data_IF_278376944100
#
_entry.id   IF_278376944100
#
_cell.length_a   1.000
_cell.length_b   1.000
_cell.length_c   1.000
_cell.angle_alpha   90.00
_cell.angle_beta   90.00
_cell.angle_gamma   90.00
#
_symmetry.space_group_name_H-M   'P 1'
#
loop_
_entity.id
_entity.type
_entity.pdbx_description
1 polymer ?
#
# COMPACT_ATOMS: atom_id res chain seq x y z
N UNK A 1 47.05 -21.36 -22.34
CA UNK A 1 46.75 -20.20 -23.68
C UNK A 1 44.93 -19.98 -23.48
N UNK A 2 44.68 -19.41 -22.92
CA UNK A 2 42.87 -18.59 -22.93
C UNK A 2 42.38 -18.38 -24.37
N UNK A 3 41.79 -19.11 -25.01
CA UNK A 3 41.22 -18.97 -26.31
C UNK A 3 39.70 -17.64 -25.89
N UNK A 4 39.83 -16.68 -25.95
CA UNK A 4 38.51 -15.98 -25.67
C UNK A 4 37.95 -15.52 -27.10
N UNK A 5 36.50 -15.81 -26.97
CA UNK A 5 36.13 -16.11 -28.66
C UNK A 5 35.39 -14.32 -28.38
N UNK A 6 35.91 -13.89 -29.42
CA UNK A 6 35.73 -12.65 -29.31
C UNK A 6 33.56 -12.14 -29.38
N UNK A 7 33.05 -10.88 -28.98
CA UNK A 7 31.34 -11.32 -29.64
C UNK A 7 31.46 -10.76 -30.78
N UNK A 8 32.27 -10.34 -31.84
CA UNK A 8 32.07 -10.52 -33.13
C UNK A 8 32.38 -11.77 -34.29
N UNK A 9 33.08 -12.71 -33.50
CA UNK A 9 32.97 -14.62 -33.74
C UNK A 9 31.78 -14.99 -33.66
N UNK A 10 31.02 -14.69 -32.24
CA UNK A 10 30.16 -15.66 -31.38
C UNK A 10 28.94 -14.81 -32.39
N UNK A 11 29.08 -13.87 -33.62
CA UNK A 11 27.84 -12.84 -34.15
C UNK A 11 28.35 -14.02 -35.54
N UNK A 12 29.28 -14.02 -35.98
CA UNK A 12 29.61 -14.27 -37.37
C UNK A 12 29.25 -15.97 -37.44
N UNK A 13 29.44 -16.51 -36.57
CA UNK A 13 29.53 -18.24 -36.76
C UNK A 13 28.04 -18.56 -36.20
N UNK A 14 27.14 -17.38 -35.91
CA UNK A 14 25.81 -17.88 -35.66
C UNK A 14 25.25 -17.47 -36.98
N UNK A 15 25.80 -16.73 -37.64
CA UNK A 15 25.21 -16.04 -39.25
C UNK A 15 25.34 -17.36 -40.26
N UNK A 16 26.20 -18.16 -40.37
CA UNK A 16 26.81 -19.18 -41.10
C UNK A 16 26.06 -20.47 -41.06
N UNK A 17 25.78 -21.14 -39.62
CA UNK A 17 25.04 -21.68 -39.37
C UNK A 17 23.17 -21.85 -39.87
N UNK A 18 22.84 -20.60 -39.41
CA UNK A 18 21.72 -19.71 -40.23
C UNK A 18 21.64 -19.89 -42.47
N UNK A 19 22.50 -20.21 -42.51
CA UNK A 19 22.31 -19.89 -44.32
C UNK A 19 22.31 -21.32 -44.40
N UNK A 20 22.93 -22.48 -44.18
CA UNK A 20 22.87 -23.67 -43.91
C UNK A 20 21.51 -25.04 -43.91
N UNK A 21 20.32 -24.71 -43.42
CA UNK A 21 19.33 -24.94 -43.08
C UNK A 21 18.27 -24.35 -44.00
N UNK A 22 18.15 -23.45 -44.57
CA UNK A 22 17.62 -22.62 -45.63
C UNK A 22 16.54 -23.27 -46.45
N UNK A 23 17.46 -24.72 -46.62
CA UNK A 23 16.73 -25.68 -48.03
C UNK A 23 15.84 -26.55 -47.69
N UNK A 24 15.29 -26.85 -46.70
CA UNK A 24 13.93 -27.80 -46.70
C UNK A 24 12.75 -27.11 -45.23
N UNK A 25 12.82 -25.90 -45.38
CA UNK A 25 11.57 -25.54 -44.14
C UNK A 25 10.05 -25.73 -45.14
N UNK A 26 9.31 -26.87 -45.49
CA UNK A 26 7.92 -26.89 -45.50
C UNK A 26 8.10 -26.71 -43.87
N UNK A 27 7.23 -25.21 -43.43
CA UNK A 27 6.10 -25.08 -42.73
C UNK A 27 6.37 -26.01 -41.29
N UNK A 28 7.31 -25.22 -40.75
CA UNK A 28 7.54 -25.24 -38.95
C UNK A 28 7.09 -24.32 -38.61
N UNK A 29 5.58 -23.64 -38.95
CA UNK A 29 5.49 -22.69 -37.87
C UNK A 29 5.38 -23.27 -36.48
N UNK A 30 7.09 -23.33 -35.94
CA UNK A 30 7.30 -23.74 -34.54
C UNK A 30 6.22 -22.67 -33.83
N UNK A 31 5.10 -22.73 -33.06
CA UNK A 31 4.57 -21.89 -32.46
C UNK A 31 5.71 -21.72 -31.10
N UNK A 32 6.03 -20.56 -30.81
CA UNK A 32 6.80 -19.86 -29.83
C UNK A 32 6.75 -20.97 -28.61
N UNK A 33 7.44 -21.68 -27.86
CA UNK A 33 7.53 -22.23 -26.80
C UNK A 33 6.59 -21.03 -26.06
N UNK A 34 5.10 -21.60 -25.86
CA UNK A 34 4.02 -21.34 -24.90
C UNK A 34 5.28 -20.97 -23.56
N UNK A 35 5.67 -19.93 -23.10
CA UNK A 35 5.53 -19.89 -21.79
C UNK A 35 4.73 -19.85 -20.80
N UNK A 36 4.39 -21.73 -20.68
CA UNK A 36 3.51 -21.93 -19.69
C UNK A 36 4.36 -21.25 -18.64
N UNK A 37 4.09 -20.53 -17.89
CA UNK A 37 3.80 -19.72 -16.24
C UNK A 37 3.10 -20.48 -16.41
N UNK A 38 3.65 -21.27 -15.40
CA UNK A 38 3.14 -22.59 -14.02
C UNK A 38 2.28 -21.36 -13.25
N UNK A 39 0.77 -21.59 -12.83
CA UNK A 39 0.24 -20.74 -12.71
C UNK A 39 0.72 -19.89 -11.38
N UNK A 40 1.14 -18.86 -11.46
CA UNK A 40 1.47 -17.88 -10.52
C UNK A 40 0.49 -18.15 -9.23
N UNK A 41 0.08 -19.14 -8.40
CA UNK A 41 -0.79 -18.69 -7.32
C UNK A 41 -0.24 -17.77 -6.69
N UNK A 42 -2.07 -16.98 -6.31
CA UNK A 42 -1.51 -15.56 -5.85
C UNK A 42 -1.46 -15.92 -4.39
N UNK A 43 -0.73 -15.17 -2.92
CA UNK A 43 -0.32 -15.34 -2.59
C UNK A 43 -0.90 -13.78 -1.03
N UNK A 44 -1.79 -13.53 -0.54
CA UNK A 44 -1.37 -12.61 0.20
C UNK A 44 -1.24 -12.36 1.27
N UNK A 45 -0.40 -11.70 2.01
CA UNK A 45 -0.34 -11.76 3.57
C UNK A 45 -0.45 -10.49 4.35
N UNK A 46 -1.10 -10.69 5.24
CA UNK A 46 -1.07 -9.26 6.19
C UNK A 46 -0.88 -9.09 7.88
N UNK A 47 -0.68 -8.21 8.54
CA UNK A 47 -0.72 -8.05 9.63
C UNK A 47 -2.14 -8.60 10.74
N UNK A 48 -1.95 -8.89 11.56
CA UNK A 48 -3.15 -9.73 12.81
C UNK A 48 -4.64 -8.78 12.42
N UNK A 49 -4.96 -8.03 11.94
CA UNK A 49 -5.82 -6.95 11.99
C UNK A 49 -6.58 -7.37 10.23
N UNK A 50 -5.64 -7.71 9.44
CA UNK A 50 -5.81 -7.88 7.89
C UNK A 50 -6.99 -8.98 7.60
N UNK A 51 -6.96 -10.14 8.78
CA UNK A 51 -7.35 -11.43 8.56
C UNK A 51 -8.38 -11.31 9.50
N UNK A 52 -9.21 -9.89 10.55
CA UNK A 52 -9.67 -10.40 11.63
C UNK A 52 -10.93 -9.43 11.32
N UNK A 53 -10.60 -8.00 10.93
CA UNK A 53 -11.73 -7.03 10.67
C UNK A 53 -12.55 -7.03 9.58
N UNK A 54 -13.91 -7.38 9.44
CA UNK A 54 -14.60 -7.39 8.01
C UNK A 54 -15.33 -5.96 7.93
N UNK A 55 -15.13 -5.17 9.10
CA UNK A 55 -16.10 -3.64 8.88
C UNK A 55 -17.80 -4.20 8.39
N UNK A 56 -18.15 -5.15 9.10
CA UNK A 56 -19.68 -5.86 8.82
C UNK A 56 -20.03 -6.33 8.05
N UNK A 57 -18.88 -6.37 6.78
CA UNK A 57 -19.10 -7.21 5.64
C UNK A 57 -18.65 -9.27 5.96
N UNK A 58 -18.92 -9.59 4.81
CA UNK A 58 -18.30 -11.14 5.40
C UNK A 58 -16.45 -11.55 5.00
N UNK A 59 -15.94 -10.86 4.28
CA UNK A 59 -14.79 -11.07 3.80
C UNK A 59 -14.05 -10.31 4.79
N UNK A 60 -12.86 -10.19 5.00
CA UNK A 60 -11.33 -9.73 5.62
C UNK A 60 -10.91 -9.37 4.46
N UNK A 61 -9.63 -8.40 4.85
CA UNK A 61 -8.92 -7.65 3.57
C UNK A 61 -8.34 -8.77 2.79
N UNK A 62 -7.52 -9.83 3.26
CA UNK A 62 -6.71 -10.67 2.66
C UNK A 62 -7.40 -11.96 1.65
N UNK A 63 -8.87 -11.97 2.45
CA UNK A 63 -10.23 -12.90 1.79
C UNK A 63 -10.43 -12.20 1.01
N UNK A 64 -10.61 -10.78 0.49
CA UNK A 64 -11.33 -9.97 -0.40
C UNK A 64 -9.80 -9.68 -1.29
N UNK A 65 -9.18 -9.38 -0.77
CA UNK A 65 -7.84 -9.31 -1.91
C UNK A 65 -7.62 -10.38 -2.63
N UNK A 66 -7.61 -11.48 -2.14
CA UNK A 66 -6.88 -12.66 -2.27
C UNK A 66 -8.56 -13.04 -3.72
N UNK A 67 -9.97 -12.94 -3.60
CA UNK A 67 -10.98 -13.57 -4.34
C UNK A 67 -10.66 -11.88 -5.47
N UNK A 68 -10.09 -10.99 -5.84
CA UNK A 68 -10.30 -10.01 -6.48
C UNK A 68 -8.72 -10.14 -7.51
N UNK A 69 -7.59 -10.59 -6.55
CA UNK A 69 -6.63 -11.40 -7.34
C UNK A 69 -6.95 -12.37 -8.51
N UNK A 70 -7.72 -13.44 -8.06
CA UNK A 70 -8.37 -14.94 -8.76
C UNK A 70 -9.00 -14.13 -9.52
N UNK A 71 -9.76 -13.30 -9.37
CA UNK A 71 -11.38 -13.14 -10.10
C UNK A 71 -10.40 -11.88 -11.42
N UNK A 72 -8.98 -11.87 -11.25
CA UNK A 72 -8.29 -11.40 -12.54
C UNK A 72 -8.09 -9.72 -12.55
N UNK A 73 -8.39 -9.17 -11.37
CA UNK A 73 -8.13 -7.78 -10.78
C UNK A 73 -6.50 -7.42 -10.68
N UNK A 74 -5.99 -6.29 -11.01
CA UNK A 74 -5.07 -5.54 -10.75
C UNK A 74 -4.80 -6.21 -9.29
N UNK A 75 -3.12 -6.43 -9.02
CA UNK A 75 -2.81 -7.18 -7.98
C UNK A 75 -2.71 -5.51 -6.41
N UNK A 76 -2.31 -4.07 -7.30
CA UNK A 76 -2.48 -3.09 -6.33
C UNK A 76 -3.96 -2.88 -5.55
N UNK A 77 -5.05 -2.81 -6.92
CA UNK A 77 -6.20 -2.42 -6.83
C UNK A 77 -7.01 -3.29 -5.62
N UNK A 78 -6.42 -5.23 -6.10
CA UNK A 78 -6.97 -5.77 -5.21
C UNK A 78 -6.21 -5.66 -3.33
N UNK A 79 -5.46 -4.95 -3.78
CA UNK A 79 -4.32 -5.18 -2.08
C UNK A 79 -5.37 -4.02 -1.46
N UNK A 80 -5.33 -2.71 -2.09
CA UNK A 80 -6.19 -1.50 -1.48
C UNK A 80 -7.22 -1.56 -0.82
N UNK A 81 -8.34 -2.55 -1.70
CA UNK A 81 -9.78 -2.78 -1.90
C UNK A 81 -9.56 -3.61 -0.55
N UNK A 82 -8.63 -4.39 -0.14
CA UNK A 82 -9.12 -4.96 0.96
C UNK A 82 -8.53 -4.13 1.86
N UNK A 83 -7.27 -3.39 1.97
CA UNK A 83 -7.16 -2.59 2.99
C UNK A 83 -7.94 -1.81 3.34
N UNK A 84 -8.82 -0.80 2.81
CA UNK A 84 -9.69 -0.24 2.64
C UNK A 84 -11.01 -0.72 3.92
N UNK A 85 -10.89 -2.34 4.06
CA UNK A 85 -11.88 -2.46 4.38
C UNK A 85 -11.12 -2.25 6.20
N UNK A 86 -10.19 -2.18 6.53
CA UNK A 86 -9.57 -1.87 7.75
C UNK A 86 -9.67 -0.21 8.05
N UNK A 87 -9.11 0.48 6.95
CA UNK A 87 -8.73 1.69 6.87
C UNK A 87 -10.26 2.52 7.68
N UNK A 88 -11.36 1.90 6.70
CA UNK A 88 -13.13 2.09 7.30
C UNK A 88 -13.90 1.72 8.26
N UNK A 89 -13.16 0.80 9.38
CA UNK A 89 -13.37 -0.19 10.42
C UNK A 89 -13.38 0.81 11.51
N UNK A 90 -14.19 1.47 12.40
CA UNK A 90 -13.79 2.38 12.97
C UNK A 90 -13.77 1.78 14.89
N UNK A 91 -13.35 -0.08 14.56
CA UNK A 91 -13.05 -0.03 15.45
C UNK A 91 -11.49 -1.33 15.12
N UNK A 92 -11.04 -0.96 14.06
CA UNK A 92 -9.23 -1.24 13.74
C UNK A 92 -8.82 -0.43 15.23
N UNK A 93 -8.83 0.72 14.75
CA UNK A 93 -8.16 1.66 16.20
C UNK A 93 -6.95 1.51 15.39
N UNK A 94 -6.12 0.42 14.44
CA UNK A 94 -5.03 0.91 14.15
C UNK A 94 -4.49 1.86 13.28
N UNK A 95 -4.96 1.81 12.33
CA UNK A 95 -5.41 2.44 10.75
C UNK A 95 -6.49 3.50 10.39
N UNK A 96 -6.71 4.44 9.48
CA UNK A 96 -7.65 5.01 9.26
C UNK A 96 -8.51 5.65 10.26
N UNK A 97 -10.03 5.22 9.97
CA UNK A 97 -11.04 6.13 11.07
C UNK A 97 -10.64 5.43 12.46
N UNK A 98 -10.64 6.09 12.75
CA UNK A 98 -10.40 5.71 14.31
C UNK A 98 -8.99 5.06 14.88
N UNK A 99 -7.91 5.28 14.23
CA UNK A 99 -6.64 5.32 14.28
C UNK A 99 -5.72 5.41 15.22
N UNK A 100 -4.71 5.42 15.87
CA UNK A 100 -4.10 5.97 17.10
C UNK A 100 -3.69 7.25 16.97
N UNK A 101 -4.08 8.05 17.86
CA UNK A 101 -3.78 9.47 17.89
C UNK A 101 -2.11 9.83 18.07
N UNK A 102 -1.69 11.08 17.39
CA UNK A 102 -0.38 11.04 18.20
C UNK A 102 -0.16 11.96 19.33
N UNK A 103 0.75 12.34 20.07
CA UNK A 103 0.37 13.00 21.27
C UNK A 103 -0.35 14.21 22.15
N UNK A 104 -0.42 15.01 20.90
CA UNK A 104 -1.69 16.11 20.56
C UNK A 104 -2.92 15.84 20.63
N UNK A 105 -3.55 14.52 20.40
CA UNK A 105 -4.69 13.60 20.32
C UNK A 105 -5.19 13.97 18.98
N UNK A 106 -4.26 13.85 18.06
CA UNK A 106 -4.35 14.02 16.28
C UNK A 106 -4.53 13.08 15.97
N UNK A 107 -5.28 12.19 14.82
CA UNK A 107 -4.78 10.95 14.04
C UNK A 107 -4.18 11.37 13.05
N UNK A 108 -3.15 11.05 12.73
CA UNK A 108 -2.05 11.42 11.89
C UNK A 108 -2.13 9.84 10.95
N UNK A 109 -1.94 9.81 9.92
CA UNK A 109 -2.00 8.59 9.42
C UNK A 109 -0.49 8.56 7.89
N UNK A 110 -0.19 7.53 7.91
CA UNK A 110 0.84 6.87 6.83
C UNK A 110 0.47 6.02 6.32
N UNK A 111 0.69 5.60 4.52
CA UNK A 111 0.34 4.69 4.17
C UNK A 111 1.48 4.91 2.80
N UNK A 112 2.09 3.23 2.57
CA UNK A 112 2.55 3.24 1.14
C UNK A 112 2.25 1.84 0.08
N UNK A 113 2.44 2.49 -1.08
CA UNK A 113 1.79 1.58 -1.80
C UNK A 113 3.13 0.87 -3.06
N UNK A 114 3.40 -0.62 -3.48
CA UNK A 114 3.81 -0.50 -4.53
C UNK A 114 3.45 -1.27 -5.46
N UNK A 115 3.47 -1.22 -6.84
CA UNK A 115 3.26 -1.58 -8.15
C UNK A 115 4.27 -2.54 -8.95
N UNK A 116 4.73 -3.56 -8.49
CA UNK A 116 5.55 -4.35 -9.07
C UNK A 116 5.26 -4.07 -10.13
N UNK A 117 4.88 -4.83 -11.21
CA UNK A 117 4.35 -4.83 -12.70
C UNK A 117 4.75 -3.36 -13.39
N UNK A 118 4.42 -2.58 -12.67
CA UNK A 118 4.40 -0.80 -13.08
C UNK A 118 5.71 0.05 -12.92
N UNK A 119 6.56 -0.68 -11.82
CA UNK A 119 7.79 -0.65 -11.05
C UNK A 119 7.68 1.09 -10.57
N UNK A 120 6.13 1.32 -9.73
CA UNK A 120 5.98 2.46 -9.23
C UNK A 120 5.56 2.63 -7.89
N UNK A 121 6.06 3.54 -7.34
CA UNK A 121 5.65 3.80 -5.58
C UNK A 121 4.96 5.02 -5.85
N UNK A 122 4.13 4.74 -4.66
CA UNK A 122 3.30 6.35 -3.85
C UNK A 122 3.20 5.97 -2.44
N UNK A 123 3.29 7.07 -1.99
CA UNK A 123 3.19 7.28 -0.57
C UNK A 123 2.48 8.81 0.41
N UNK A 124 2.12 8.54 1.61
CA UNK A 124 1.97 10.02 1.97
C UNK A 124 2.39 9.49 3.86
N UNK A 125 2.42 10.41 4.51
CA UNK A 125 2.99 10.39 5.74
C UNK A 125 2.23 11.62 6.40
N UNK A 126 1.69 11.34 7.72
CA UNK A 126 1.40 12.20 8.81
C UNK A 126 0.30 13.28 7.71
N UNK A 127 -0.50 12.66 6.97
CA UNK A 127 -1.85 12.47 6.60
C UNK A 127 -2.79 12.90 7.46
N UNK A 128 -3.96 14.02 7.53
CA UNK A 128 -4.56 14.14 8.62
C UNK A 128 -6.24 14.10 8.12
N UNK A 129 -7.01 13.89 8.10
CA UNK A 129 -8.51 14.12 7.83
C UNK A 129 -8.94 13.07 6.66
N UNK A 130 -7.62 12.14 6.47
CA UNK A 130 -8.45 11.17 4.91
C UNK A 130 -8.50 9.99 5.74
N UNK A 131 -10.16 9.29 5.58
CA UNK A 131 -10.12 7.58 6.46
C UNK A 131 -9.41 6.57 5.33
N UNK A 132 -8.88 6.88 4.04
CA UNK A 132 -8.60 6.13 3.23
C UNK A 132 -6.97 6.81 2.69
N UNK A 133 -5.78 6.73 3.77
CA UNK A 133 -4.41 6.87 2.91
C UNK A 133 -3.82 6.15 1.86
N UNK A 134 -4.42 4.85 1.96
CA UNK A 134 -3.91 3.93 0.68
C UNK A 134 -4.31 4.32 -0.94
N UNK A 135 -5.67 5.06 -0.59
CA UNK A 135 -6.09 5.31 -1.90
C UNK A 135 -5.28 6.67 -2.27
N UNK A 136 -5.16 7.67 -1.14
CA UNK A 136 -4.45 9.25 -1.82
C UNK A 136 -2.87 8.32 -2.14
N UNK A 137 -2.16 7.57 -1.24
CA UNK A 137 -0.85 7.00 -2.12
C UNK A 137 -0.99 6.48 -3.40
N UNK A 138 -2.12 5.47 -3.55
CA UNK A 138 -1.84 5.39 -4.71
C UNK A 138 -2.23 6.26 -5.98
N UNK A 139 -3.09 7.39 -5.63
CA UNK A 139 -3.53 9.19 -6.59
C UNK A 139 -1.65 9.14 -6.55
N UNK A 140 -1.21 9.69 -5.49
CA UNK A 140 0.53 9.87 -5.70
C UNK A 140 0.78 8.88 -6.95
N UNK A 141 1.22 8.03 -6.83
CA UNK A 141 1.77 7.07 -7.60
C UNK A 141 1.49 6.98 -8.71
N UNK A 142 0.03 7.15 -9.22
CA UNK A 142 -0.54 7.53 -10.41
C UNK A 142 -0.52 8.70 -10.62
N UNK A 143 -0.78 9.67 -10.23
CA UNK A 143 -0.73 11.23 -11.26
C UNK A 143 0.09 11.93 -10.55
N UNK A 144 1.32 11.44 -10.16
CA UNK A 144 2.85 12.36 -9.80
C UNK A 144 4.01 11.89 -10.21
N UNK A 145 5.24 12.37 -9.92
CA UNK A 145 5.98 12.77 -9.95
C UNK A 145 6.94 12.02 -9.20
N UNK A 146 6.03 12.24 -7.93
CA UNK A 146 6.71 11.83 -6.43
C UNK A 146 6.45 10.85 -5.78
N UNK A 147 7.09 10.28 -5.12
CA UNK A 147 7.08 8.60 -4.51
C UNK A 147 6.39 8.92 -2.84
N UNK A 148 6.27 10.21 -2.26
CA UNK A 148 5.97 10.65 -0.94
C UNK A 148 5.26 11.94 -1.07
N UNK A 149 4.29 12.28 -0.48
CA UNK A 149 3.81 13.51 0.10
C UNK A 149 3.38 13.31 1.44
N UNK A 150 3.91 14.89 2.61
CA UNK A 150 3.64 14.65 3.83
C UNK A 150 3.06 15.93 4.53
N UNK A 151 2.36 15.42 5.64
CA UNK A 151 1.43 16.69 6.12
C UNK A 151 0.61 17.32 5.22
N UNK A 152 0.54 18.48 5.44
CA UNK A 152 -0.64 19.59 5.01
C UNK A 152 -0.28 19.66 3.39
N UNK A 153 0.84 19.27 2.75
CA UNK A 153 0.72 19.19 1.12
C UNK A 153 0.55 17.84 0.76
N UNK A 154 0.52 16.87 1.61
CA UNK A 154 -0.79 15.09 1.42
C UNK A 154 -2.04 15.41 1.21
N UNK A 155 -2.31 16.31 2.26
CA UNK A 155 -4.02 16.49 2.43
C UNK A 155 -4.36 17.75 1.62
N UNK A 156 -3.67 18.71 1.11
CA UNK A 156 -3.81 19.62 0.25
C UNK A 156 -4.01 18.63 -1.12
N UNK A 157 -3.09 17.57 -1.55
CA UNK A 157 -3.00 16.88 -2.68
C UNK A 157 -4.35 16.00 -2.73
N UNK A 158 -4.34 15.32 -1.47
CA UNK A 158 -5.73 14.79 -1.64
C UNK A 158 -7.19 15.16 -1.56
N UNK A 159 -7.03 16.67 -1.09
CA UNK A 159 -8.50 17.11 -1.11
C UNK A 159 -8.60 17.77 -2.83
N UNK A 160 -7.23 18.13 -3.47
CA UNK A 160 -7.56 18.53 -5.38
C UNK A 160 -7.73 17.44 -5.59
N UNK A 161 -7.45 15.88 -5.29
CA UNK A 161 -7.81 14.77 -6.18
C UNK A 161 -9.01 14.51 -5.73
N UNK A 162 -10.01 15.39 -5.03
CA UNK A 162 -11.57 14.98 -4.60
C UNK A 162 -11.64 13.96 -3.55
N UNK A 163 -10.95 13.85 -2.78
CA UNK A 163 -10.90 12.99 -1.23
C UNK A 163 -11.77 13.86 -0.36
N UNK A 164 -12.75 13.31 0.37
CA UNK A 164 -13.05 13.91 1.84
C UNK A 164 -12.13 14.34 2.44
N UNK A 165 -11.93 15.50 2.81
CA UNK A 165 -11.27 16.10 4.74
C UNK A 165 -12.23 16.14 5.76
N UNK A 166 -12.35 15.00 6.72
CA UNK A 166 -12.60 15.37 7.68
C UNK A 166 -11.87 15.99 8.77
N UNK A 167 -12.88 16.90 10.03
CA UNK A 167 -11.81 17.72 10.69
C UNK A 167 -11.39 16.75 12.13
N UNK A 168 -11.92 16.02 12.19
CA UNK A 168 -11.53 14.85 13.14
C UNK A 168 -11.61 12.97 12.63
N UNK A 169 -10.87 12.67 12.67
CA UNK A 169 -10.92 10.91 12.33
C UNK A 169 -10.95 9.97 13.26
N UNK A 170 -10.73 11.02 14.89
CA UNK A 170 -11.05 10.16 16.28
C UNK A 170 -12.72 9.58 16.06
N UNK A 171 -12.53 8.13 16.92
CA UNK A 171 -13.65 7.86 17.76
C UNK A 171 -13.89 7.93 19.32
N UNK A 172 -14.85 7.77 19.14
CA UNK A 172 -14.74 8.21 21.32
C UNK A 172 -14.03 7.00 22.13
N UNK A 173 -13.98 5.59 20.89
CA UNK A 173 -13.15 4.73 21.65
C UNK A 173 -11.15 5.08 21.64
N UNK A 174 -11.43 5.71 20.15
CA UNK A 174 -9.87 6.15 20.06
C UNK A 174 -9.57 7.04 21.06
N UNK A 175 -9.99 8.23 21.12
CA UNK A 175 -10.08 9.11 22.50
C UNK A 175 -10.16 8.67 23.79
N UNK A 176 -10.57 7.69 23.70
CA UNK A 176 -11.02 7.16 25.16
C UNK A 176 -9.07 6.46 25.55
N UNK A 177 -9.08 5.60 24.76
CA UNK A 177 -7.48 5.01 24.75
C UNK A 177 -6.34 5.77 24.59
N UNK A 178 -6.36 7.07 23.68
CA UNK A 178 -5.50 8.63 23.98
C UNK A 178 -5.53 8.85 25.46
N UNK A 179 -6.48 9.70 26.14
CA UNK A 179 -6.50 9.99 27.34
C UNK A 179 -6.23 8.88 28.59
N UNK A 180 -6.26 7.35 28.32
CA UNK A 180 -5.44 7.05 29.14
C UNK A 180 -4.15 6.83 29.12
N UNK A 181 -3.63 6.60 28.03
CA UNK A 181 -2.38 6.50 27.47
C UNK A 181 -1.76 8.24 28.10
N UNK A 182 -1.99 8.95 27.97
CA UNK A 182 -1.81 10.13 28.66
C UNK A 182 -1.90 10.70 29.74
N UNK A 183 -2.89 9.78 30.26
CA UNK A 183 -2.71 9.93 31.76
C UNK A 183 -2.00 9.36 32.56
N UNK A 184 -1.16 8.05 31.81
CA UNK A 184 -0.17 7.46 32.55
C UNK A 184 1.33 8.16 32.15
N UNK A 185 1.17 8.92 31.20
CA UNK A 185 2.62 9.38 30.62
C UNK A 185 3.18 10.64 31.03
N UNK A 186 1.37 11.10 31.54
CA UNK A 186 1.79 12.74 31.92
C UNK A 186 0.70 13.19 32.90
N UNK A 187 0.74 12.80 34.03
CA UNK A 187 -0.55 12.25 34.72
C UNK A 187 -0.79 13.80 35.09
N UNK A 188 -0.25 14.71 35.55
CA UNK A 188 -0.05 16.67 35.43
C UNK A 188 -1.24 16.98 34.61
N UNK A 189 -0.62 16.55 33.42
CA UNK A 189 -2.16 17.18 32.07
C UNK A 189 -3.44 17.20 32.51
N UNK A 190 -3.93 16.35 33.34
CA UNK A 190 -5.16 15.83 33.75
C UNK A 190 -5.86 16.33 35.01
N UNK A 191 -4.83 16.72 35.86
CA UNK A 191 -5.31 17.77 36.91
C UNK A 191 -6.23 18.83 36.71
N UNK A 192 -7.50 18.78 37.92
CA UNK A 192 -8.28 19.69 37.65
C UNK A 192 -7.24 20.88 37.84
N UNK A 193 -8.34 22.31 37.41
CA UNK A 193 -7.50 23.68 37.54
C UNK A 193 -7.47 23.80 38.65
N UNK A 194 -7.64 23.35 39.72
CA UNK A 194 -6.82 24.00 41.10
C UNK A 194 -5.56 22.72 41.85
N UNK A 195 -6.04 21.61 41.24
CA UNK A 195 -5.04 20.45 41.10
C UNK A 195 -3.52 20.78 40.09
N UNK A 196 -3.66 21.28 39.67
CA UNK A 196 -2.46 21.87 38.49
C UNK A 196 -2.06 22.64 39.25
N UNK A 197 -2.75 24.44 39.43
CA UNK A 197 -2.28 25.23 40.33
C UNK A 197 -0.80 24.96 41.35
N UNK A 198 -1.78 23.64 42.12
CA UNK A 198 -1.02 23.41 43.34
C UNK A 198 -0.02 22.69 42.97
N UNK A 199 0.12 21.65 41.42
CA UNK A 199 1.59 20.77 41.14
C UNK A 199 2.34 21.73 40.52
N UNK A 200 2.37 23.36 40.14
CA UNK A 200 3.17 24.09 39.69
C UNK A 200 3.03 23.81 38.05
N UNK A 201 1.43 23.59 37.61
CA UNK A 201 1.10 23.62 35.94
C UNK A 201 0.59 25.08 35.46
#
# INVERSE_FOLDING_TARGET
>A
MSNRISRRDFIQTGTVVAGLTAASARSAFGSAPAIQSSGVRPVVIASGNGHRIRNGGSETCVETAFRMMTEGEDVLESLIAGVNLNELDPEDGGVGFGGSPNADGIVQLDSCCMHGPKRRAGGVAGIEGVKTPSLVAQAVMQHTDHHLLVGQDAQAFARNMGFTIHDDLNTDRSRERWLEWKRRIDPGHYLNPGERARAGY
#
